data_IF_703546222711
#
_entry.id   IF_703546222711
#
_cell.length_a   1.000
_cell.length_b   1.000
_cell.length_c   1.000
_cell.angle_alpha   90.00
_cell.angle_beta   90.00
_cell.angle_gamma   90.00
#
_symmetry.space_group_name_H-M   'P 1'
#
loop_
_entity.id
_entity.type
_entity.pdbx_description
1 polymer ?
#
# COMPACT_ATOMS: atom_id res chain seq x y z
N UNK A 1 28.10 -30.42 -17.41
CA UNK A 1 27.99 -29.33 -18.01
C UNK A 1 26.92 -28.34 -17.09
N UNK A 2 27.16 -27.23 -16.07
CA UNK A 2 26.50 -26.99 -15.18
C UNK A 2 25.77 -25.61 -16.02
N UNK A 3 24.86 -25.68 -15.05
CA UNK A 3 23.29 -25.23 -15.25
C UNK A 3 24.17 -23.15 -14.24
N UNK A 4 24.27 -22.55 -15.49
CA UNK A 4 24.57 -21.15 -15.36
C UNK A 4 23.78 -20.55 -14.39
N UNK A 5 23.68 -19.96 -13.08
CA UNK A 5 22.95 -19.36 -12.08
C UNK A 5 22.90 -17.43 -12.92
N UNK A 6 21.70 -16.92 -13.56
CA UNK A 6 21.75 -15.36 -13.89
C UNK A 6 21.67 -14.96 -12.47
N UNK A 7 22.59 -14.08 -11.79
CA UNK A 7 22.86 -13.30 -10.87
C UNK A 7 21.21 -12.12 -11.50
N UNK A 8 20.49 -12.10 -10.06
CA UNK A 8 19.92 -10.83 -10.56
C UNK A 8 20.53 -9.62 -9.96
N UNK A 9 20.61 -8.29 -10.75
CA UNK A 9 21.27 -7.05 -10.26
C UNK A 9 20.64 -6.25 -9.62
N UNK A 10 21.40 -6.09 -8.64
CA UNK A 10 20.57 -5.06 -7.70
C UNK A 10 20.51 -3.16 -8.27
N UNK A 11 19.79 -3.26 -8.92
CA UNK A 11 19.60 -1.72 -9.38
C UNK A 11 19.85 -0.96 -7.66
N UNK A 12 20.62 -0.13 -8.14
CA UNK A 12 20.53 0.80 -6.92
C UNK A 12 19.27 1.98 -7.17
N UNK A 13 18.48 2.55 -6.60
CA UNK A 13 17.00 3.56 -6.97
C UNK A 13 17.76 4.49 -7.32
N UNK A 14 17.16 5.20 -8.71
CA UNK A 14 17.36 6.54 -9.04
C UNK A 14 16.46 7.29 -8.29
N UNK A 15 16.66 8.24 -8.22
CA UNK A 15 16.39 9.44 -7.88
C UNK A 15 14.44 9.48 -7.82
N UNK A 16 14.26 9.23 -6.94
CA UNK A 16 12.65 9.65 -6.65
C UNK A 16 12.03 10.81 -6.98
N UNK A 17 11.76 11.41 -7.90
CA UNK A 17 10.73 12.29 -8.32
C UNK A 17 9.95 12.89 -7.23
N UNK A 18 10.14 13.39 -6.36
CA UNK A 18 9.57 13.92 -5.14
C UNK A 18 8.29 14.61 -5.22
N UNK A 19 8.01 14.81 -6.50
CA UNK A 19 6.41 15.08 -6.71
C UNK A 19 5.52 14.14 -6.78
N UNK A 20 5.76 13.09 -6.91
CA UNK A 20 5.09 12.24 -6.85
C UNK A 20 4.60 11.66 -5.55
N UNK A 21 5.29 11.93 -4.31
CA UNK A 21 5.12 11.55 -2.75
C UNK A 21 4.26 12.74 -2.40
N UNK A 22 2.87 12.24 -1.97
CA UNK A 22 1.76 12.94 -1.32
C UNK A 22 2.57 12.74 0.04
N UNK A 23 2.24 14.49 0.91
CA UNK A 23 2.08 15.13 2.15
C UNK A 23 0.98 13.93 3.03
N UNK A 24 1.71 13.43 4.36
CA UNK A 24 1.05 12.27 4.41
C UNK A 24 1.34 10.45 4.56
N UNK A 25 2.71 10.48 3.56
CA UNK A 25 2.95 9.32 3.25
C UNK A 25 3.86 8.90 4.01
N UNK A 26 3.48 7.51 4.69
CA UNK A 26 4.72 6.56 5.74
C UNK A 26 5.67 6.40 5.28
N UNK A 27 6.87 6.28 5.88
CA UNK A 27 7.93 5.42 5.55
C UNK A 27 7.83 3.85 5.22
N UNK A 28 8.15 3.40 4.66
CA UNK A 28 8.09 1.91 4.57
C UNK A 28 9.46 0.91 4.65
N UNK A 29 10.36 1.42 5.14
CA UNK A 29 11.33 0.88 6.04
C UNK A 29 10.89 0.54 7.29
N UNK A 30 11.20 -1.19 7.74
CA UNK A 30 10.43 -1.03 9.16
C UNK A 30 11.27 -0.82 10.18
N UNK A 31 10.76 0.05 11.31
CA UNK A 31 10.85 0.12 12.70
C UNK A 31 11.26 1.53 11.93
N UNK A 32 11.22 2.42 11.26
CA UNK A 32 10.58 4.12 11.40
C UNK A 32 9.62 4.59 11.03
N UNK A 33 8.88 5.37 11.97
CA UNK A 33 7.44 5.87 11.55
C UNK A 33 7.54 7.09 11.12
N UNK A 34 8.59 7.48 10.28
CA UNK A 34 8.45 8.80 9.79
C UNK A 34 7.23 8.90 8.86
N UNK A 35 6.60 10.46 8.69
CA UNK A 35 5.46 10.70 8.32
C UNK A 35 6.04 11.95 7.09
N UNK A 36 6.14 11.88 5.80
CA UNK A 36 6.35 12.31 4.85
C UNK A 36 5.75 13.81 4.73
N UNK A 37 6.29 15.25 5.05
CA UNK A 37 5.41 16.43 5.55
C UNK A 37 6.21 17.43 3.88
N UNK A 38 6.77 17.02 3.48
CA UNK A 38 7.31 17.81 1.94
C UNK A 38 9.18 17.59 2.03
N UNK A 39 9.65 17.96 1.09
CA UNK A 39 11.15 17.34 0.69
C UNK A 39 12.01 17.46 2.16
N UNK A 40 12.01 18.65 2.91
CA UNK A 40 12.29 18.61 4.51
C UNK A 40 12.21 16.94 5.08
N UNK A 41 11.28 16.40 4.46
CA UNK A 41 11.08 15.04 5.78
C UNK A 41 12.63 13.86 4.80
N UNK A 42 13.18 14.65 3.51
CA UNK A 42 14.42 13.48 3.12
C UNK A 42 15.70 13.87 3.92
N UNK A 43 15.66 15.54 4.47
CA UNK A 43 16.66 15.98 5.04
C UNK A 43 16.81 14.84 6.95
N UNK A 44 15.84 14.20 7.23
CA UNK A 44 16.06 13.42 8.30
C UNK A 44 16.82 12.02 7.82
N UNK A 45 17.81 11.66 8.95
CA UNK A 45 17.89 10.00 8.54
C UNK A 45 17.36 9.46 9.00
N UNK A 46 16.93 8.36 8.19
CA UNK A 46 15.92 7.14 8.34
C UNK A 46 16.59 6.07 8.65
N UNK A 47 16.17 5.39 10.57
CA UNK A 47 17.14 4.57 11.17
C UNK A 47 16.23 3.57 10.81
N UNK A 48 16.71 2.26 10.37
CA UNK A 48 15.59 1.05 10.13
C UNK A 48 16.46 -0.17 10.29
N UNK A 49 15.99 -1.33 9.89
CA UNK A 49 16.35 -2.48 10.00
C UNK A 49 16.03 -3.27 8.28
N UNK A 50 17.42 -3.32 7.80
CA UNK A 50 17.50 -3.65 6.63
C UNK A 50 17.31 -5.41 6.30
N UNK A 51 17.08 -6.01 7.41
CA UNK A 51 16.96 -7.47 7.73
C UNK A 51 15.69 -7.98 7.24
N UNK A 52 15.10 -9.07 6.86
CA UNK A 52 13.81 -9.15 7.22
C UNK A 52 13.22 -9.91 8.56
N UNK A 53 12.04 -10.18 9.32
CA UNK A 53 11.81 -10.75 10.51
C UNK A 53 11.97 -11.58 10.61
N UNK A 54 12.31 -12.30 11.78
CA UNK A 54 12.29 -14.16 11.84
C UNK A 54 11.93 -14.19 13.33
N UNK A 55 11.23 -15.10 12.60
CA UNK A 55 10.23 -15.82 14.19
C UNK A 55 10.24 -17.32 13.85
N UNK A 56 10.99 -18.01 15.44
CA UNK A 56 11.52 -19.02 15.39
C UNK A 56 11.28 -19.83 16.70
N UNK A 57 11.06 -20.83 17.33
CA UNK A 57 10.83 -21.33 18.83
C UNK A 57 10.38 -20.33 19.68
N UNK A 58 9.25 -19.31 19.06
CA UNK A 58 8.38 -18.28 19.77
C UNK A 58 9.35 -17.25 19.96
N UNK A 59 10.51 -17.23 19.44
CA UNK A 59 11.56 -15.94 19.13
C UNK A 59 11.22 -15.57 18.59
N UNK A 60 11.30 -13.89 18.63
CA UNK A 60 11.06 -13.07 17.49
C UNK A 60 12.44 -11.99 17.65
N UNK A 61 12.66 -11.72 16.26
CA UNK A 61 14.18 -10.91 15.70
C UNK A 61 14.34 -10.35 14.22
N UNK A 62 15.01 -9.43 14.41
CA UNK A 62 15.23 -9.29 12.27
C UNK A 62 16.50 -9.93 12.28
N UNK A 63 16.43 -10.42 10.85
CA UNK A 63 18.03 -10.85 10.08
C UNK A 63 18.78 -10.05 10.38
N UNK A 64 18.81 -9.09 10.24
CA UNK A 64 20.51 -7.75 10.41
C UNK A 64 21.01 -7.60 11.74
N UNK A 65 20.14 -7.74 12.74
CA UNK A 65 20.65 -7.15 14.25
C UNK A 65 21.02 -8.35 15.05
N UNK A 66 19.57 -9.50 15.24
CA UNK A 66 19.68 -10.67 15.48
C UNK A 66 19.01 -10.36 16.97
N UNK A 67 18.32 -9.42 17.43
CA UNK A 67 18.17 -8.86 18.56
C UNK A 67 16.79 -9.46 19.03
N UNK A 68 16.70 -10.38 19.97
CA UNK A 68 16.08 -11.52 19.80
C UNK A 68 14.73 -11.30 21.23
N UNK A 69 13.85 -11.09 21.24
CA UNK A 69 12.51 -10.95 21.90
C UNK A 69 11.10 -12.02 21.87
N UNK A 70 10.87 -12.28 23.29
CA UNK A 70 9.83 -13.21 23.19
C UNK A 70 8.41 -12.52 22.96
N UNK A 71 8.22 -10.92 23.40
CA UNK A 71 6.95 -10.43 22.84
C UNK A 71 6.46 -9.37 21.72
N UNK A 72 5.50 -9.94 21.08
CA UNK A 72 5.37 -9.09 19.99
C UNK A 72 5.67 -7.72 19.73
N UNK A 73 4.87 -7.07 20.65
CA UNK A 73 4.97 -5.73 21.10
C UNK A 73 6.73 -5.11 20.95
N UNK A 74 7.31 -5.38 21.18
CA UNK A 74 8.89 -5.13 21.72
C UNK A 74 9.46 -5.46 20.11
N UNK A 75 9.20 -6.31 19.80
CA UNK A 75 9.48 -7.07 18.63
C UNK A 75 9.26 -5.73 17.50
N UNK A 76 8.18 -4.88 17.20
CA UNK A 76 7.89 -4.14 16.44
C UNK A 76 8.56 -2.68 16.68
N UNK A 77 8.59 -2.59 18.41
CA UNK A 77 9.74 -1.22 19.07
C UNK A 77 10.60 -1.86 18.55
N UNK A 78 11.55 -2.26 17.84
CA UNK A 78 13.12 -2.73 18.60
C UNK A 78 13.48 -1.21 17.32
N UNK A 79 14.33 -0.93 18.07
CA UNK A 79 14.88 0.89 17.12
C UNK A 79 15.81 -0.29 15.95
N UNK A 80 15.64 0.59 14.61
CA UNK A 80 16.48 0.40 13.48
C UNK A 80 17.88 0.27 13.78
N UNK A 81 18.74 -0.91 13.21
CA UNK A 81 19.78 -0.78 13.53
C UNK A 81 20.95 -0.30 12.37
N UNK A 82 20.02 0.11 11.15
CA UNK A 82 21.21 1.10 9.62
C UNK A 82 20.67 2.23 9.68
N UNK A 83 21.23 3.18 9.69
CA UNK A 83 21.19 4.72 9.12
C UNK A 83 21.07 4.62 7.24
N UNK A 84 19.95 5.19 6.76
CA UNK A 84 19.99 5.67 5.28
C UNK A 84 18.71 6.75 5.24
N UNK A 85 18.22 6.41 3.84
CA UNK A 85 17.22 7.58 3.49
C UNK A 85 15.87 6.98 3.76
N UNK A 86 14.74 7.53 4.03
CA UNK A 86 13.38 7.20 3.78
C UNK A 86 13.36 6.47 2.77
N UNK A 87 12.16 5.31 2.72
CA UNK A 87 11.24 4.73 1.23
C UNK A 87 9.99 5.47 1.42
N UNK A 88 9.70 6.74 0.96
CA UNK A 88 8.17 7.04 0.79
C UNK A 88 7.05 6.22 -0.18
N UNK A 89 7.70 5.18 -0.70
CA UNK A 89 6.84 4.33 -1.47
C UNK A 89 6.28 4.88 -2.63
N UNK A 90 6.28 4.47 -4.00
CA UNK A 90 5.55 5.00 -4.82
C UNK A 90 4.05 4.57 -4.43
N UNK A 91 2.95 5.50 -4.37
CA UNK A 91 1.21 5.02 -4.30
C UNK A 91 1.29 3.80 -5.50
N UNK A 92 1.48 2.48 -4.73
CA UNK A 92 1.14 1.55 -5.83
C UNK A 92 -0.59 1.55 -5.71
N UNK A 93 -1.32 1.40 -6.61
CA UNK A 93 -3.05 1.31 -6.50
C UNK A 93 -2.91 0.09 -5.72
N UNK A 94 -3.36 -0.17 -4.74
CA UNK A 94 -4.20 -0.79 -3.82
C UNK A 94 -4.83 -2.27 -4.65
N UNK A 95 -4.81 -3.41 -4.94
CA UNK A 95 -6.22 -4.46 -5.37
C UNK A 95 -6.81 -4.64 -4.21
N UNK A 96 -7.96 -4.20 -4.74
CA UNK A 96 -9.34 -4.43 -3.51
C UNK A 96 -9.79 -5.28 -4.54
N UNK A 97 -10.41 -6.37 -3.63
CA UNK A 97 -11.20 -7.41 -3.71
C UNK A 97 -12.66 -6.49 -4.45
N UNK A 98 -13.64 -6.66 -5.64
CA UNK A 98 -14.64 -6.36 -6.12
C UNK A 98 -15.40 -7.23 -6.57
N UNK A 99 -16.55 -7.24 -6.47
CA UNK A 99 -17.96 -8.25 -7.48
C UNK A 99 -18.82 -7.08 -7.98
N UNK A 100 -19.40 -7.94 -8.71
CA UNK A 100 -20.67 -7.11 -9.27
C UNK A 100 -21.87 -7.94 -9.91
N UNK A 101 -23.19 -7.64 -9.64
CA UNK A 101 -24.30 -8.15 -10.02
C UNK A 101 -24.69 -7.49 -11.06
N UNK A 102 -25.70 -7.96 -11.52
CA UNK A 102 -27.39 -6.98 -12.46
C UNK A 102 -28.30 -7.87 -12.01
N UNK A 103 -29.57 -6.95 -11.73
CA UNK A 103 -31.16 -7.24 -12.03
C UNK A 103 -31.17 -6.38 -13.18
N UNK A 104 -32.53 -7.06 -13.45
CA UNK A 104 -33.42 -5.95 -14.50
C UNK A 104 -33.23 -4.40 -14.75
N UNK A 105 -32.84 -3.98 -13.38
CA UNK A 105 -33.17 -2.39 -13.25
C UNK A 105 -31.76 -1.99 -12.49
N UNK A 106 -31.22 -2.54 -11.89
CA UNK A 106 -29.71 -2.06 -10.90
C UNK A 106 -29.05 -2.85 -11.39
N UNK A 107 -27.68 -2.27 -11.77
CA UNK A 107 -26.38 -3.11 -11.53
C UNK A 107 -25.50 -2.35 -10.30
N UNK A 108 -25.23 -3.45 -9.58
CA UNK A 108 -24.51 -3.45 -7.92
C UNK A 108 -23.34 -3.34 -8.17
N UNK A 109 -22.22 -2.99 -7.62
CA UNK A 109 -21.03 -3.00 -7.54
C UNK A 109 -20.33 -2.50 -6.04
N UNK A 110 -19.97 -3.95 -5.95
CA UNK A 110 -19.45 -3.61 -4.38
C UNK A 110 -17.81 -3.93 -4.19
N UNK A 111 -17.19 -2.68 -3.93
CA UNK A 111 -15.87 -3.03 -3.47
C UNK A 111 -15.61 -2.82 -2.18
N UNK A 112 -14.57 -4.30 -1.83
CA UNK A 112 -13.85 -4.38 -0.56
C UNK A 112 -13.08 -4.19 -0.27
N UNK A 113 -13.17 -2.69 0.57
CA UNK A 113 -11.38 -1.73 1.35
C UNK A 113 -12.04 -2.05 3.04
N UNK A 114 -10.06 -2.26 3.36
CA UNK A 114 -10.26 -2.43 4.72
C UNK A 114 -10.25 -0.78 5.55
N UNK A 115 -10.75 -0.24 6.15
CA UNK A 115 -11.21 1.22 6.36
C UNK A 115 -11.31 2.35 5.43
N UNK A 116 -12.94 2.16 4.72
CA UNK A 116 -12.79 3.03 3.34
C UNK A 116 -13.11 5.00 4.06
N UNK A 117 -12.61 5.72 3.50
CA UNK A 117 -12.86 6.85 3.84
C UNK A 117 -14.19 7.79 3.23
N UNK A 118 -15.14 7.47 3.23
CA UNK A 118 -15.99 8.26 2.53
C UNK A 118 -15.99 9.42 1.65
N UNK A 119 -15.44 10.49 2.67
CA UNK A 119 -15.07 11.64 2.48
C UNK A 119 -14.61 11.87 0.76
N UNK A 120 -13.73 11.18 0.71
CA UNK A 120 -12.34 10.96 -0.84
C UNK A 120 -12.92 10.09 -1.78
N UNK A 121 -13.75 9.79 -1.24
CA UNK A 121 -14.47 8.85 -2.53
C UNK A 121 -14.79 9.42 -3.71
N UNK A 122 -15.28 9.02 -5.01
CA UNK A 122 -15.59 9.45 -6.00
C UNK A 122 -16.07 8.02 -7.39
N UNK A 123 -17.04 8.40 -7.66
CA UNK A 123 -18.05 7.54 -8.64
C UNK A 123 -18.38 7.96 -9.66
N UNK A 124 -18.11 8.23 -11.00
CA UNK A 124 -18.06 8.32 -12.25
C UNK A 124 -18.89 7.52 -12.97
N UNK A 125 -20.34 7.57 -13.52
CA UNK A 125 -20.82 6.55 -14.00
C UNK A 125 -21.45 7.42 -15.68
N UNK A 126 -21.30 6.28 -16.81
CA UNK A 126 -21.89 7.23 -18.32
C UNK A 126 -22.60 5.61 -18.45
N UNK A 127 -23.08 5.89 -19.56
CA UNK A 127 -24.39 4.74 -19.80
C UNK A 127 -23.38 3.61 -20.17
N UNK A 128 -22.06 3.61 -20.81
CA UNK A 128 -21.63 2.17 -20.88
C UNK A 128 -20.18 1.97 -20.07
N UNK A 129 -19.94 3.26 -18.77
CA UNK A 129 -18.77 2.71 -18.66
C UNK A 129 -18.83 3.21 -16.90
N UNK A 130 -18.04 2.65 -15.76
CA UNK A 130 -18.22 2.89 -14.67
C UNK A 130 -16.89 3.05 -14.07
N UNK A 131 -16.65 4.52 -13.69
CA UNK A 131 -15.50 4.96 -13.04
C UNK A 131 -15.75 5.08 -11.18
N UNK A 132 -14.70 4.07 -10.98
CA UNK A 132 -14.45 3.48 -9.00
C UNK A 132 -13.25 4.42 -8.80
N UNK A 133 -13.58 5.35 -7.53
CA UNK A 133 -12.46 5.73 -6.86
C UNK A 133 -12.61 5.79 -5.61
N UNK A 134 -11.68 4.75 -4.74
CA UNK A 134 -12.28 4.69 -3.66
C UNK A 134 -10.58 4.74 -2.64
N UNK A 135 -10.71 5.79 -1.67
CA UNK A 135 -9.16 5.60 -0.56
C UNK A 135 -9.55 4.98 0.49
N UNK A 136 -8.71 4.63 1.17
CA UNK A 136 -8.83 3.72 2.41
C UNK A 136 -7.53 3.27 3.07
N UNK A 137 -7.66 2.80 3.67
CA UNK A 137 -6.45 2.64 5.11
C UNK A 137 -5.61 4.04 5.22
N UNK A 138 -6.24 5.27 5.13
CA UNK A 138 -5.48 6.55 5.55
C UNK A 138 -4.98 7.21 4.39
N UNK A 139 -4.96 6.35 3.02
CA UNK A 139 -3.90 6.57 2.10
C UNK A 139 -4.23 5.74 0.60
N UNK A 140 -4.35 4.65 0.89
CA UNK A 140 -4.59 4.15 -0.33
C UNK A 140 -5.23 3.87 -1.18
N UNK A 141 -5.05 4.22 -2.68
CA UNK A 141 -6.29 3.75 -3.10
C UNK A 141 -6.26 2.75 -4.21
N UNK A 142 -7.70 2.53 -4.30
CA UNK A 142 -7.93 1.53 -5.74
C UNK A 142 -8.82 2.31 -6.52
N UNK A 143 -8.57 2.69 -7.80
CA UNK A 143 -9.10 2.92 -9.40
C UNK A 143 -9.69 1.70 -10.01
N UNK A 144 -10.88 1.87 -10.31
CA UNK A 144 -11.40 0.62 -11.35
C UNK A 144 -12.06 1.32 -12.60
N UNK A 145 -11.95 0.68 -14.11
CA UNK A 145 -12.61 1.33 -14.56
C UNK A 145 -13.98 -0.13 -15.19
N UNK A 146 -14.77 0.14 -15.09
CA UNK A 146 -15.82 -1.41 -15.50
C UNK A 146 -16.79 -0.88 -16.85
N UNK A 147 -16.34 -1.27 -17.69
CA UNK A 147 -17.42 -1.96 -18.80
C UNK A 147 -18.82 -1.75 -18.43
N UNK A 148 -20.11 -1.39 -18.90
CA UNK A 148 -21.56 -1.44 -18.59
C UNK A 148 -21.64 -2.30 -19.77
N UNK A 149 -22.54 -3.43 -19.86
CA UNK A 149 -22.91 -3.56 -21.15
C UNK A 149 -24.68 -4.25 -21.21
N UNK A 150 -24.81 -2.60 -21.75
CA UNK A 150 -26.82 -2.86 -21.54
C UNK A 150 -26.97 -1.36 -21.08
N UNK A 151 -28.03 -0.72 -20.74
CA UNK A 151 -28.34 0.45 -20.38
C UNK A 151 -29.23 0.28 -19.05
N UNK A 152 -27.91 1.35 -18.13
CA UNK A 152 -28.97 0.52 -16.98
C UNK A 152 -29.58 2.50 -16.39
N UNK A 153 -30.53 2.34 -16.05
CA UNK A 153 -31.20 3.63 -15.26
C UNK A 153 -30.77 3.07 -13.57
N UNK A 154 -29.96 4.15 -12.92
CA UNK A 154 -29.74 3.87 -11.37
C UNK A 154 -28.40 2.96 -11.25
N UNK A 155 -27.36 3.58 -10.74
CA UNK A 155 -26.40 2.69 -10.04
C UNK A 155 -26.34 2.82 -7.98
N UNK A 156 -26.24 2.31 -7.59
CA UNK A 156 -26.09 1.99 -6.53
C UNK A 156 -24.84 0.96 -5.89
N UNK A 157 -24.14 2.12 -5.38
CA UNK A 157 -22.85 1.48 -4.48
C UNK A 157 -22.49 1.17 -3.48
N UNK A 158 -22.68 0.37 -2.69
CA UNK A 158 -22.72 0.06 -1.18
C UNK A 158 -21.22 -0.47 -1.07
N UNK A 159 -20.57 0.64 -0.14
CA UNK A 159 -19.23 0.67 0.29
C UNK A 159 -19.19 0.11 1.87
N UNK A 160 -19.36 -1.59 2.01
CA UNK A 160 -19.56 -2.00 2.66
C UNK A 160 -18.02 -2.33 3.73
N UNK A 161 -18.08 -2.05 5.38
CA UNK A 161 -17.33 -1.74 6.18
C UNK A 161 -16.82 -3.29 6.32
#
# INVERSE_FOLDING_TARGET
MALEQKELDHESGAGIDSSLIRTGSSCQNPGCDAVYQGPESDATPCTYHPGAPRFHEGMKSWSCCGIQTLDFGAFLAQPGCRVGRHDWGKQLPASCRHDWHQTDSLVVVTVYGQIPLPAFNWVKASQTELHVHIVFDGNRVFQAQMKLWGLPWVLSILCCT
#
